data_IF_352155367841
#
_entry.id   IF_352155367841
#
_cell.length_a   1.000
_cell.length_b   1.000
_cell.length_c   1.000
_cell.angle_alpha   90.00
_cell.angle_beta   90.00
_cell.angle_gamma   90.00
#
_symmetry.space_group_name_H-M   'P 1'
#
loop_
_entity.id
_entity.type
_entity.pdbx_description
1 polymer ?
2 non-polymer ?
3 non-polymer ?
4 water ?
#
# COMPACT_ATOMS: atom_id res chain seq x y z
N UNK A 6 -11.35 8.48 14.57
CA UNK A 6 -10.64 7.70 13.54
C UNK A 6 -9.33 7.15 14.04
N UNK A 7 -9.24 6.92 15.35
CA UNK A 7 -8.08 6.28 15.89
C UNK A 7 -8.07 4.90 15.23
N UNK A 8 -6.91 4.48 14.74
CA UNK A 8 -6.82 3.17 14.08
C UNK A 8 -6.00 2.25 14.96
N UNK A 9 -5.17 1.43 14.31
CA UNK A 9 -4.29 0.50 15.00
C UNK A 9 -3.01 1.23 15.41
N UNK A 10 -2.67 1.13 16.70
CA UNK A 10 -1.49 1.81 17.25
C UNK A 10 -0.86 0.94 18.31
N UNK A 11 0.46 0.93 18.37
CA UNK A 11 1.33 1.64 17.39
C UNK A 11 1.25 0.94 15.98
N UNK A 12 1.60 1.66 14.92
CA UNK A 12 1.53 1.08 13.55
C UNK A 12 2.62 0.03 13.33
N UNK A 13 2.20 -1.14 12.81
CA UNK A 13 3.12 -2.24 12.51
C UNK A 13 2.80 -2.74 11.11
N UNK A 14 3.79 -2.70 10.21
CA UNK A 14 3.55 -3.06 8.80
C UNK A 14 3.00 -4.49 8.64
N UNK A 15 3.60 -5.44 9.33
CA UNK A 15 3.13 -6.82 9.22
C UNK A 15 1.66 -6.94 9.61
N UNK A 16 1.26 -6.27 10.69
CA UNK A 16 -0.14 -6.29 11.10
C UNK A 16 -1.01 -5.57 10.05
N UNK A 17 -0.50 -4.46 9.54
CA UNK A 17 -1.24 -3.65 8.54
C UNK A 17 -1.51 -4.46 7.28
N UNK A 18 -0.65 -5.43 7.01
CA UNK A 18 -0.79 -6.31 5.85
C UNK A 18 -1.57 -7.60 6.18
N UNK A 19 -2.34 -7.58 7.26
CA UNK A 19 -3.11 -8.77 7.70
C UNK A 19 -2.18 -9.98 7.86
N UNK A 20 -0.97 -9.72 8.39
CA UNK A 20 0.02 -10.76 8.65
C UNK A 20 0.37 -11.58 7.43
N UNK A 21 0.43 -10.91 6.28
CA UNK A 21 0.80 -11.54 5.01
C UNK A 21 -0.21 -12.54 4.45
N UNK A 22 -1.49 -12.40 4.83
CA UNK A 22 -2.54 -13.34 4.38
C UNK A 22 -3.51 -12.79 3.33
N UNK A 23 -3.34 -11.53 2.93
CA UNK A 23 -4.31 -10.89 2.02
C UNK A 23 -3.66 -10.04 0.95
N UNK A 24 -4.42 -9.80 -0.13
CA UNK A 24 -3.97 -8.91 -1.19
C UNK A 24 -4.51 -7.51 -0.89
N UNK A 25 -3.75 -6.49 -1.29
CA UNK A 25 -4.17 -5.09 -1.11
C UNK A 25 -4.04 -4.39 -2.43
N UNK A 26 -5.00 -3.50 -2.73
CA UNK A 26 -5.00 -2.74 -3.96
C UNK A 26 -4.75 -1.28 -3.66
N UNK A 27 -4.00 -0.63 -4.54
CA UNK A 27 -3.75 0.80 -4.39
C UNK A 27 -4.98 1.62 -4.87
N UNK A 28 -5.59 2.39 -3.97
CA UNK A 28 -6.83 3.12 -4.34
C UNK A 28 -6.68 4.63 -4.50
N UNK A 29 -5.65 5.19 -3.87
CA UNK A 29 -5.35 6.61 -3.99
C UNK A 29 -3.85 6.79 -4.01
N UNK A 30 -3.37 7.70 -4.86
CA UNK A 30 -1.96 8.05 -4.89
C UNK A 30 -1.78 9.47 -5.36
N UNK A 31 -0.79 10.14 -4.79
CA UNK A 31 -0.44 11.48 -5.24
C UNK A 31 0.59 11.39 -6.38
N UNK A 32 1.09 10.18 -6.65
CA UNK A 32 2.14 9.96 -7.69
C UNK A 32 1.51 9.84 -9.07
N UNK A 33 1.78 10.81 -9.95
CA UNK A 33 1.25 10.78 -11.32
C UNK A 33 1.70 9.55 -12.11
N UNK A 34 2.79 8.93 -11.69
CA UNK A 34 3.30 7.74 -12.40
C UNK A 34 2.83 6.41 -11.79
N UNK A 35 1.93 6.47 -10.79
CA UNK A 35 1.43 5.24 -10.12
C UNK A 35 0.89 4.26 -11.18
N UNK A 36 1.22 2.97 -11.05
CA UNK A 36 0.75 1.95 -12.01
C UNK A 36 -0.75 1.69 -11.91
N UNK A 37 -1.42 1.62 -13.07
CA UNK A 37 -2.85 1.31 -13.11
C UNK A 37 -3.09 -0.07 -12.49
N UNK A 38 -4.14 -0.18 -11.67
CA UNK A 38 -4.56 -1.46 -11.11
C UNK A 38 -3.53 -2.15 -10.21
N UNK A 39 -2.60 -1.37 -9.67
CA UNK A 39 -1.56 -1.92 -8.81
C UNK A 39 -2.13 -2.66 -7.62
N UNK A 40 -1.69 -3.90 -7.48
CA UNK A 40 -2.11 -4.74 -6.39
C UNK A 40 -0.92 -5.54 -5.87
N UNK A 41 -0.87 -5.73 -4.57
CA UNK A 41 0.17 -6.53 -3.94
C UNK A 41 -0.43 -7.82 -3.35
N UNK A 42 0.20 -8.95 -3.64
CA UNK A 42 -0.25 -10.23 -3.11
C UNK A 42 0.92 -11.03 -2.55
N UNK A 43 0.78 -11.52 -1.33
CA UNK A 43 1.86 -12.32 -0.69
C UNK A 43 2.17 -13.55 -1.55
N UNK A 44 3.44 -13.92 -1.64
CA UNK A 44 3.84 -15.07 -2.46
C UNK A 44 4.67 -16.04 -1.63
N UNK A 45 4.27 -16.24 -0.39
CA UNK A 45 4.97 -17.14 0.51
C UNK A 45 4.88 -16.62 1.94
N UNK A 46 5.31 -17.45 2.90
CA UNK A 46 5.30 -17.08 4.31
C UNK A 46 6.39 -16.07 4.60
N UNK A 47 6.28 -15.41 5.74
CA UNK A 47 7.32 -14.51 6.20
C UNK A 47 8.62 -15.32 6.43
N UNK A 48 9.74 -14.80 5.94
CA UNK A 48 11.05 -15.46 6.10
C UNK A 48 11.96 -14.47 6.86
N UNK A 49 12.19 -14.74 8.13
CA UNK A 49 12.97 -13.83 8.95
C UNK A 49 12.20 -12.47 9.04
N UNK A 50 12.83 -11.39 8.58
CA UNK A 50 12.19 -10.05 8.63
C UNK A 50 11.68 -9.61 7.24
N UNK A 51 11.57 -10.59 6.32
CA UNK A 51 11.12 -10.32 4.94
C UNK A 51 9.85 -11.06 4.56
N UNK A 52 9.21 -10.56 3.51
CA UNK A 52 7.98 -11.14 2.99
C UNK A 52 8.04 -11.08 1.45
N UNK A 53 7.78 -12.21 0.79
CA UNK A 53 7.82 -12.21 -0.69
C UNK A 53 6.48 -11.75 -1.20
N UNK A 54 6.50 -10.86 -2.19
CA UNK A 54 5.27 -10.27 -2.71
C UNK A 54 5.30 -10.17 -4.22
N UNK A 55 4.18 -10.51 -4.86
CA UNK A 55 4.04 -10.26 -6.29
C UNK A 55 3.18 -9.02 -6.48
N UNK A 56 3.70 -8.08 -7.25
CA UNK A 56 2.97 -6.85 -7.57
C UNK A 56 2.43 -6.96 -8.98
N UNK A 57 1.12 -6.84 -9.12
CA UNK A 57 0.47 -6.93 -10.43
C UNK A 57 -0.10 -5.59 -10.82
N UNK A 58 -0.04 -5.30 -12.10
CA UNK A 58 -0.56 -4.03 -12.62
C UNK A 58 -0.82 -4.15 -14.11
N UNK A 59 -1.52 -3.17 -14.65
CA UNK A 59 -1.90 -3.17 -16.05
C UNK A 59 -1.25 -1.99 -16.75
N UNK A 60 -0.59 -2.25 -17.86
CA UNK A 60 0.01 -1.18 -18.63
C UNK A 60 -0.73 -1.11 -19.95
N UNK A 61 -1.56 -0.07 -20.08
CA UNK A 61 -2.44 0.07 -21.22
C UNK A 61 -3.55 -0.97 -21.10
N UNK A 62 -3.46 -2.00 -21.91
CA UNK A 62 -4.42 -3.08 -21.86
C UNK A 62 -3.74 -4.39 -21.39
N UNK A 63 -2.40 -4.38 -21.37
CA UNK A 63 -1.59 -5.56 -21.00
C UNK A 63 -1.34 -5.70 -19.47
N UNK A 64 -1.70 -6.86 -18.91
CA UNK A 64 -1.44 -7.14 -17.49
C UNK A 64 0.02 -7.56 -17.29
N UNK A 65 0.62 -7.10 -16.19
CA UNK A 65 2.01 -7.42 -15.86
C UNK A 65 2.13 -7.80 -14.38
N UNK A 66 3.27 -8.39 -14.02
CA UNK A 66 3.51 -8.82 -12.64
C UNK A 66 5.01 -8.84 -12.34
N UNK A 67 5.39 -8.34 -11.17
CA UNK A 67 6.79 -8.31 -10.77
C UNK A 67 6.95 -8.91 -9.37
N UNK A 68 8.13 -9.49 -9.13
CA UNK A 68 8.43 -10.18 -7.86
C UNK A 68 9.29 -9.32 -6.95
N UNK A 69 8.74 -8.93 -5.81
CA UNK A 69 9.47 -8.06 -4.86
C UNK A 69 9.73 -8.72 -3.50
N UNK A 70 10.79 -8.29 -2.84
CA UNK A 70 11.08 -8.74 -1.50
C UNK A 70 10.88 -7.55 -0.56
N UNK A 71 9.97 -7.71 0.40
CA UNK A 71 9.69 -6.64 1.38
C UNK A 71 10.51 -6.91 2.64
N UNK A 72 11.24 -5.91 3.11
CA UNK A 72 11.94 -6.04 4.38
C UNK A 72 11.22 -5.16 5.34
N UNK A 73 10.71 -5.75 6.40
CA UNK A 73 9.89 -5.01 7.36
C UNK A 73 10.62 -4.69 8.64
N UNK A 74 10.43 -3.47 9.11
CA UNK A 74 11.04 -3.02 10.36
C UNK A 74 10.03 -2.12 11.07
N UNK A 75 9.21 -2.70 11.93
CA UNK A 75 8.15 -1.94 12.58
C UNK A 75 7.16 -1.45 11.50
N UNK A 76 7.01 -0.13 11.37
CA UNK A 76 6.11 0.45 10.36
C UNK A 76 6.81 0.65 9.00
N UNK A 77 8.12 0.47 8.97
CA UNK A 77 8.89 0.71 7.75
C UNK A 77 8.89 -0.49 6.83
N UNK A 78 8.78 -0.21 5.53
CA UNK A 78 8.79 -1.25 4.47
C UNK A 78 9.81 -0.88 3.39
N UNK A 79 10.82 -1.71 3.22
CA UNK A 79 11.79 -1.54 2.14
C UNK A 79 11.53 -2.63 1.12
N UNK A 80 11.15 -2.23 -0.09
CA UNK A 80 10.84 -3.19 -1.15
C UNK A 80 11.96 -3.22 -2.19
N UNK A 81 12.42 -4.43 -2.53
CA UNK A 81 13.51 -4.57 -3.50
C UNK A 81 13.23 -5.55 -4.63
N UNK A 82 13.71 -5.17 -5.82
CA UNK A 82 13.61 -5.99 -7.00
C UNK A 82 14.88 -5.72 -7.83
N UNK A 83 15.81 -6.67 -7.82
CA UNK A 83 17.07 -6.48 -8.53
C UNK A 83 17.81 -5.29 -7.91
N UNK A 84 18.16 -4.31 -8.74
CA UNK A 84 18.86 -3.11 -8.25
C UNK A 84 17.88 -2.00 -7.84
N UNK A 85 16.58 -2.28 -7.96
CA UNK A 85 15.54 -1.30 -7.62
C UNK A 85 15.19 -1.34 -6.13
N UNK A 86 15.02 -0.16 -5.54
CA UNK A 86 14.62 -0.05 -4.14
C UNK A 86 13.55 1.01 -3.94
N UNK A 87 12.51 0.67 -3.20
CA UNK A 87 11.45 1.65 -2.87
C UNK A 87 11.23 1.61 -1.39
N UNK A 88 11.30 2.78 -0.76
CA UNK A 88 11.18 2.89 0.70
C UNK A 88 9.85 3.52 1.09
N UNK A 89 9.18 2.91 2.05
CA UNK A 89 7.91 3.43 2.52
C UNK A 89 7.83 3.34 4.01
N UNK A 90 6.92 4.12 4.60
CA UNK A 90 6.52 3.91 5.98
C UNK A 90 5.00 3.89 6.03
N UNK A 91 4.45 2.89 6.69
CA UNK A 91 3.00 2.84 6.92
C UNK A 91 2.71 3.88 8.03
N UNK A 92 2.02 4.97 7.68
CA UNK A 92 1.76 6.07 8.62
C UNK A 92 0.41 6.00 9.34
N UNK A 93 -0.57 5.32 8.73
CA UNK A 93 -1.88 5.10 9.38
C UNK A 93 -2.38 3.70 9.00
N UNK A 94 -2.95 2.99 9.97
CA UNK A 94 -3.50 1.65 9.72
C UNK A 94 -4.88 1.59 10.38
N UNK A 95 -5.90 1.19 9.63
CA UNK A 95 -7.25 1.18 10.17
C UNK A 95 -7.39 0.16 11.30
N UNK A 96 -8.47 0.29 12.09
CA UNK A 96 -8.68 -0.56 13.29
C UNK A 96 -8.54 -2.04 13.01
N UNK A 97 -9.13 -2.48 11.90
CA UNK A 97 -9.15 -3.90 11.56
C UNK A 97 -8.09 -4.28 10.49
N UNK A 98 -7.21 -3.34 10.14
CA UNK A 98 -6.15 -3.59 9.11
C UNK A 98 -6.78 -3.85 7.75
N UNK A 99 -7.88 -3.14 7.51
CA UNK A 99 -8.64 -3.23 6.28
C UNK A 99 -8.06 -2.25 5.22
N UNK A 100 -7.54 -1.11 5.69
CA UNK A 100 -6.87 -0.15 4.81
C UNK A 100 -5.74 0.55 5.58
N UNK A 101 -4.80 1.14 4.84
CA UNK A 101 -3.69 1.86 5.47
C UNK A 101 -3.16 2.92 4.51
N UNK A 102 -2.39 3.86 5.05
CA UNK A 102 -1.86 4.97 4.25
C UNK A 102 -0.34 4.95 4.41
N UNK A 103 0.36 5.07 3.27
CA UNK A 103 1.83 5.03 3.26
C UNK A 103 2.40 6.35 2.86
N UNK A 104 3.60 6.65 3.36
CA UNK A 104 4.39 7.74 2.82
C UNK A 104 5.49 7.04 1.99
N UNK A 105 5.66 7.46 0.73
CA UNK A 105 6.72 6.92 -0.14
C UNK A 105 7.89 7.89 -0.02
N UNK A 106 8.95 7.44 0.61
CA UNK A 106 10.10 8.29 0.91
C UNK A 106 11.08 8.45 -0.26
N UNK A 107 11.21 9.70 -0.72
CA UNK A 107 12.10 10.05 -1.83
C UNK A 107 12.20 11.57 -1.85
N UNK A 108 12.90 12.11 -2.86
CA UNK A 108 13.12 13.56 -2.97
C UNK A 108 11.84 14.38 -2.73
N UNK A 109 10.80 14.07 -3.50
CA UNK A 109 9.50 14.73 -3.35
C UNK A 109 8.54 13.59 -2.96
N UNK A 110 8.26 13.47 -1.67
CA UNK A 110 7.48 12.33 -1.17
C UNK A 110 6.12 12.23 -1.79
N UNK A 111 5.60 11.01 -1.86
CA UNK A 111 4.24 10.77 -2.31
C UNK A 111 3.50 9.98 -1.23
N UNK A 112 2.19 9.98 -1.32
CA UNK A 112 1.36 9.27 -0.34
C UNK A 112 0.40 8.37 -1.05
N UNK A 113 0.09 7.22 -0.43
CA UNK A 113 -0.78 6.24 -1.04
C UNK A 113 -1.80 5.69 -0.04
N UNK A 114 -2.94 5.27 -0.54
CA UNK A 114 -3.90 4.55 0.30
C UNK A 114 -4.11 3.16 -0.31
N UNK A 115 -3.95 2.12 0.51
CA UNK A 115 -4.11 0.76 0.05
C UNK A 115 -5.27 0.16 0.86
N UNK A 116 -5.99 -0.79 0.26
CA UNK A 116 -7.07 -1.47 0.98
C UNK A 116 -7.31 -2.90 0.50
N UNK A 117 -7.91 -3.70 1.36
CA UNK A 117 -8.33 -5.05 0.98
C UNK A 117 -9.28 -4.88 -0.17
N UNK A 118 -9.21 -5.79 -1.15
CA UNK A 118 -10.03 -5.70 -2.36
C UNK A 118 -11.46 -6.14 -2.08
N UNK A 119 -11.72 -6.46 -0.83
CA UNK A 119 -13.04 -6.89 -0.42
C UNK A 119 -13.85 -5.67 -0.05
N UNK A 120 -15.16 -5.84 0.04
CA UNK A 120 -16.05 -4.73 0.42
C UNK A 120 -16.14 -4.66 1.96
N UNK A 121 -16.99 -3.76 2.46
CA UNK A 121 -17.25 -3.65 3.90
C UNK A 121 -16.41 -2.60 4.65
N UNK A 122 -16.70 -2.48 5.95
CA UNK A 122 -15.97 -1.55 6.84
C UNK A 122 -15.79 -0.16 6.22
N UNK A 123 -16.89 0.43 5.77
CA UNK A 123 -16.86 1.74 5.12
C UNK A 123 -16.30 2.85 6.03
N UNK A 124 -16.61 2.79 7.32
CA UNK A 124 -16.14 3.80 8.26
C UNK A 124 -14.61 3.79 8.36
N UNK A 125 -14.02 2.59 8.37
CA UNK A 125 -12.56 2.47 8.39
C UNK A 125 -11.97 3.02 7.07
N UNK A 126 -12.66 2.77 5.95
CA UNK A 126 -12.22 3.31 4.64
C UNK A 126 -12.26 4.85 4.65
N UNK A 127 -13.35 5.41 5.15
CA UNK A 127 -13.46 6.86 5.27
C UNK A 127 -12.35 7.43 6.16
N UNK A 128 -12.05 6.74 7.27
CA UNK A 128 -10.95 7.18 8.15
C UNK A 128 -9.60 7.21 7.39
N UNK A 129 -9.33 6.18 6.60
CA UNK A 129 -8.07 6.17 5.83
C UNK A 129 -8.05 7.40 4.87
N UNK A 130 -9.16 7.68 4.22
CA UNK A 130 -9.24 8.84 3.31
C UNK A 130 -9.01 10.14 4.05
N UNK A 131 -9.62 10.28 5.23
CA UNK A 131 -9.41 11.48 6.03
C UNK A 131 -7.91 11.62 6.40
N UNK A 132 -7.29 10.52 6.83
CA UNK A 132 -5.87 10.56 7.23
C UNK A 132 -4.97 10.90 6.06
N UNK A 133 -5.29 10.36 4.89
CA UNK A 133 -4.52 10.67 3.67
C UNK A 133 -4.66 12.17 3.35
N UNK A 134 -5.88 12.70 3.50
CA UNK A 134 -6.10 14.14 3.26
C UNK A 134 -5.22 15.01 4.21
N UNK A 135 -5.09 14.58 5.47
CA UNK A 135 -4.27 15.31 6.45
C UNK A 135 -2.77 15.26 6.09
N UNK A 136 -2.27 14.06 5.81
CA UNK A 136 -0.86 13.85 5.51
C UNK A 136 -0.45 14.48 4.19
N UNK A 137 -1.39 14.50 3.23
CA UNK A 137 -1.11 14.98 1.89
C UNK A 137 -1.96 16.14 1.45
N UNK A 138 -2.29 17.04 2.38
CA UNK A 138 -3.18 18.14 2.07
C UNK A 138 -2.66 19.00 0.91
N UNK A 139 -3.56 19.36 0.00
CA UNK A 139 -3.18 20.21 -1.14
C UNK A 139 -2.63 19.43 -2.33
N UNK A 140 -2.37 18.12 -2.15
CA UNK A 140 -1.84 17.32 -3.26
C UNK A 140 -2.97 16.71 -4.06
N UNK A 141 -2.82 16.69 -5.37
CA UNK A 141 -3.82 16.10 -6.24
C UNK A 141 -3.76 14.60 -6.07
N UNK A 142 -4.93 13.98 -5.97
CA UNK A 142 -4.99 12.54 -5.83
C UNK A 142 -5.44 11.88 -7.13
N UNK A 143 -4.83 10.75 -7.45
CA UNK A 143 -5.23 9.95 -8.59
C UNK A 143 -5.74 8.61 -8.05
N UNK A 144 -6.50 7.89 -8.88
CA UNK A 144 -7.20 6.66 -8.45
C UNK A 144 -6.79 5.43 -9.30
N UNK A 145 -5.69 4.77 -8.91
CA UNK A 145 -5.15 3.66 -9.72
C UNK A 145 -6.07 2.46 -9.88
N UNK A 146 -7.00 2.28 -8.95
CA UNK A 146 -7.93 1.15 -9.06
C UNK A 146 -9.15 1.48 -9.93
N UNK A 147 -9.30 2.75 -10.30
CA UNK A 147 -10.38 3.17 -11.20
C UNK A 147 -9.78 3.32 -12.61
N UNK A 148 -9.14 2.24 -13.07
CA UNK A 148 -8.51 2.19 -14.38
C UNK A 148 -9.01 0.94 -15.12
N UNK A 149 -10.30 0.65 -14.96
CA UNK A 149 -10.93 -0.50 -15.63
C UNK A 149 -10.16 -1.76 -15.25
N UNK A 150 -10.09 -2.01 -13.94
CA UNK A 150 -9.31 -3.12 -13.39
C UNK A 150 -10.10 -4.39 -13.20
X LIG B 1 3.93 2.64 -7.93
X LIG B 1 3.53 2.29 -9.15
X LIG B 1 5.10 2.51 -7.61
X LIG B 1 2.93 3.13 -6.92
X LIG C 1 6.91 -0.83 -10.68
X LIG C 1 6.42 -1.94 -10.32
X LIG C 1 6.97 -3.05 -10.69
X LIG C 1 5.14 -1.93 -9.45
X LIG C 1 5.49 -2.36 -8.01
X LIG C 1 6.32 -1.28 -7.29
X LIG C 1 6.69 -1.83 -5.88
X LIG C 1 5.70 -1.26 -4.84
X LIG C 1 5.96 -1.86 -3.42
X LIG C 1 4.79 -1.42 -2.49
X LIG C 1 5.10 -1.70 -1.02
X LIG C 1 4.05 -1.47 -0.02
X LIG C 1 2.64 -0.93 -0.51
X LIG C 1 1.48 -1.38 0.44
X LIG C 1 1.68 -0.78 1.76
X LIG C 1 1.65 -2.86 0.85
X LIG C 1 1.00 -3.79 -0.17
X LIG C 1 0.83 -5.18 0.53
X LIG C 1 0.79 -6.25 -0.54
X LIG C 1 0.57 -7.63 0.13
X LIG C 1 1.71 -7.91 1.11
#
# INVERSE_FOLDING_TARGET
DSESDCTGSEPVDAFQAFSEGKEAYVLVRSTDPKARDCLKGEPAGEKQDNTLPVMMTFKQGTDWASTDWTFTLDGAKVTATLGQLTQNREVVYDSQSHHCHVDKVEKEVPDYEMWMLDAGGLEVEVECCRQKLEELASGRNQMYPHLKDC
ACT C O OXT CH3
RCL O1 C1 O2 C2 C3 C4 C5 C6 C7 C8 C9 C10 C11 C12 O12 C13 C14 C15 C16 C17 C18
#
